data_IF_650795061238
#
_entry.id   IF_650795061238
#
_cell.length_a   1.000
_cell.length_b   1.000
_cell.length_c   1.000
_cell.angle_alpha   90.00
_cell.angle_beta   90.00
_cell.angle_gamma   90.00
#
_symmetry.space_group_name_H-M   'P 1'
#
loop_
_entity.id
_entity.type
_entity.pdbx_description
1 polymer ?
#
# COMPACT_ATOMS: atom_id res chain seq x y z
N UNK A 1 -3.95 15.49 -4.61
CA UNK A 1 -3.64 14.97 -3.04
C UNK A 1 -2.08 15.85 -3.27
N UNK A 2 -1.63 16.76 -2.13
CA UNK A 2 -0.54 17.90 -1.95
C UNK A 2 0.66 17.07 -2.01
N UNK A 3 1.83 17.61 -2.29
CA UNK A 3 2.71 16.95 -2.16
C UNK A 3 3.62 16.91 -0.32
N UNK A 4 3.09 18.04 0.43
CA UNK A 4 3.51 17.67 1.86
C UNK A 4 2.37 16.84 2.33
N UNK A 5 0.87 17.22 1.88
CA UNK A 5 0.45 15.73 2.61
C UNK A 5 0.44 14.24 2.12
N UNK A 6 0.96 14.17 0.79
CA UNK A 6 1.60 13.02 0.65
C UNK A 6 2.86 12.61 1.44
N UNK A 7 3.84 13.28 1.19
CA UNK A 7 5.14 12.92 2.48
C UNK A 7 5.01 12.71 3.73
N UNK A 8 3.50 13.93 4.19
CA UNK A 8 3.38 13.06 5.86
C UNK A 8 2.79 12.07 5.82
N UNK A 9 1.41 11.81 5.30
CA UNK A 9 0.83 10.46 4.98
C UNK A 9 1.87 9.31 5.16
N UNK A 10 3.22 9.88 4.50
CA UNK A 10 4.30 8.10 4.16
C UNK A 10 5.02 8.12 5.50
N UNK A 11 5.67 9.36 6.35
CA UNK A 11 6.39 9.47 7.57
C UNK A 11 5.19 8.70 8.62
N UNK A 12 3.94 9.27 8.69
CA UNK A 12 2.98 8.55 9.70
C UNK A 12 3.07 7.18 9.56
N UNK A 13 3.11 6.36 8.78
CA UNK A 13 3.26 5.07 8.40
C UNK A 13 5.02 4.33 8.56
N UNK A 14 5.48 5.00 9.06
CA UNK A 14 6.83 4.32 9.71
C UNK A 14 6.93 3.57 10.85
N UNK A 15 7.48 3.22 10.85
CA UNK A 15 7.15 2.07 12.69
C UNK A 15 8.10 2.73 13.64
N UNK A 16 9.36 3.57 13.15
CA UNK A 16 10.10 4.36 14.11
C UNK A 16 8.76 5.94 14.70
N UNK A 17 8.57 6.50 13.36
CA UNK A 17 7.84 7.16 13.90
C UNK A 17 6.57 7.70 15.19
N UNK A 18 6.29 5.94 15.04
CA UNK A 18 5.11 5.95 15.53
C UNK A 18 5.85 4.97 17.35
N UNK A 19 6.84 4.38 16.91
CA UNK A 19 7.41 3.96 18.23
C UNK A 19 8.14 5.71 19.45
N UNK A 20 8.69 6.28 18.21
CA UNK A 20 8.98 7.58 18.99
C UNK A 20 7.98 8.04 19.78
N UNK A 21 7.07 8.82 18.95
CA UNK A 21 6.01 9.30 18.91
C UNK A 21 4.87 8.79 20.20
N UNK A 22 4.88 7.20 20.46
CA UNK A 22 4.27 6.60 21.54
C UNK A 22 5.00 6.94 23.19
N UNK A 23 6.73 6.34 22.85
CA UNK A 23 7.43 6.28 23.47
C UNK A 23 7.82 8.10 24.38
N UNK A 24 7.36 8.79 23.46
CA UNK A 24 7.13 10.13 24.23
C UNK A 24 6.01 10.62 24.74
N UNK A 25 4.56 10.48 24.24
CA UNK A 25 3.59 10.04 25.10
C UNK A 25 3.90 9.91 26.69
N UNK A 26 4.21 8.30 26.57
CA UNK A 26 4.81 7.72 27.84
C UNK A 26 5.67 8.43 28.68
N UNK A 27 6.98 9.17 28.11
CA UNK A 27 7.67 9.81 28.91
C UNK A 27 7.06 11.41 29.50
N UNK A 28 5.95 11.95 28.51
CA UNK A 28 5.26 13.24 28.89
C UNK A 28 4.48 12.74 29.79
N UNK A 29 3.59 11.65 30.11
CA UNK A 29 3.07 10.99 30.76
C UNK A 29 3.67 10.87 32.23
N UNK A 30 4.85 10.20 32.28
CA UNK A 30 5.23 10.05 33.49
C UNK A 30 5.63 11.63 34.39
N UNK A 31 6.33 12.50 33.15
CA UNK A 31 6.14 13.72 33.89
C UNK A 31 5.17 14.69 34.45
N UNK A 32 4.74 14.34 33.84
CA UNK A 32 2.80 15.22 33.63
C UNK A 32 2.50 14.16 34.90
N UNK A 33 2.51 12.99 35.84
CA UNK A 33 2.28 13.05 36.90
C UNK A 33 3.27 13.22 38.49
N UNK A 34 4.32 13.66 37.56
CA UNK A 34 5.31 14.22 38.95
C UNK A 34 5.05 15.98 39.07
N UNK A 35 4.46 16.28 37.87
CA UNK A 35 4.33 17.76 38.15
C UNK A 35 2.71 18.51 38.28
N UNK A 36 1.62 17.12 37.92
CA UNK A 36 0.30 17.75 38.58
C UNK A 36 0.24 17.28 40.30
N UNK A 37 0.61 16.12 40.71
CA UNK A 37 0.54 16.02 41.53
C UNK A 37 0.83 16.79 42.84
N UNK A 38 1.50 17.83 43.09
CA UNK A 38 1.37 19.24 44.25
C UNK A 38 0.37 20.00 43.85
N UNK A 39 -0.23 19.75 42.60
CA UNK A 39 -1.22 20.56 42.36
C UNK A 39 -2.85 20.34 42.91
N UNK A 40 -2.90 18.86 43.12
CA UNK A 40 -4.13 18.37 43.44
C UNK A 40 -4.58 18.42 44.73
N UNK A 41 -5.84 19.14 45.51
CA UNK A 41 -6.18 19.67 46.57
C UNK A 41 -6.58 18.44 47.51
N UNK A 42 -6.06 16.84 46.98
CA UNK A 42 -6.72 15.95 47.68
C UNK A 42 -5.77 15.21 47.64
N UNK A 43 -5.40 14.99 49.57
CA UNK A 43 -4.83 13.61 49.90
C UNK A 43 -5.50 12.91 50.06
N UNK A 44 -4.74 11.68 49.08
CA UNK A 44 -4.80 10.49 49.34
C UNK A 44 -4.49 9.36 50.10
N UNK A 45 -5.42 9.40 51.45
CA UNK A 45 -4.92 8.93 52.99
C UNK A 45 -4.47 7.47 53.07
N UNK A 46 -4.16 6.55 52.17
CA UNK A 46 -3.69 5.00 51.74
C UNK A 46 -2.72 4.73 51.25
N UNK A 47 -1.78 3.96 52.16
CA UNK A 47 -0.23 3.08 52.00
C UNK A 47 -0.57 2.66 50.65
N UNK A 48 -1.76 2.73 49.52
CA UNK A 48 -1.72 2.10 48.44
C UNK A 48 -0.72 1.54 47.46
N UNK A 49 -0.19 0.92 47.20
CA UNK A 49 0.73 0.63 45.94
C UNK A 49 2.37 1.38 46.18
N UNK A 50 2.82 1.95 47.32
CA UNK A 50 3.89 2.30 47.21
C UNK A 50 5.26 1.58 46.78
N UNK A 51 5.11 0.69 47.06
CA UNK A 51 6.58 -0.42 46.70
C UNK A 51 5.94 -1.43 45.90
N UNK A 52 4.89 -1.66 44.97
CA UNK A 52 3.97 -2.18 43.90
C UNK A 52 4.56 -1.92 42.64
N UNK A 53 4.50 -1.15 42.87
CA UNK A 53 4.80 0.21 41.36
C UNK A 53 6.01 0.17 41.04
N UNK A 54 6.87 0.14 41.80
CA UNK A 54 8.56 0.09 41.64
C UNK A 54 8.56 -1.75 41.15
N UNK A 55 8.25 -2.53 41.96
CA UNK A 55 8.31 -3.72 41.07
C UNK A 55 7.70 -4.01 39.84
N UNK A 56 6.61 -3.55 40.16
CA UNK A 56 5.50 -3.56 38.54
C UNK A 56 6.72 -3.11 37.53
N UNK A 57 6.75 -1.77 37.35
CA UNK A 57 7.37 -1.16 36.84
C UNK A 57 9.17 -2.02 36.18
N UNK A 58 10.06 -2.86 37.02
CA UNK A 58 10.59 -3.53 37.49
C UNK A 58 10.73 -4.89 36.02
N UNK A 59 9.47 -5.49 36.32
CA UNK A 59 9.04 -6.49 35.39
C UNK A 59 8.78 -6.48 34.07
N UNK A 60 7.59 -4.79 34.16
CA UNK A 60 7.31 -4.53 33.00
C UNK A 60 8.94 -4.44 31.86
N UNK A 61 9.92 -3.14 32.55
CA UNK A 61 11.26 -3.16 31.79
C UNK A 61 11.80 -4.60 31.52
N UNK A 62 12.12 -5.83 32.34
CA UNK A 62 12.84 -6.34 32.24
C UNK A 62 12.14 -7.64 30.92
N UNK A 63 10.96 -7.56 31.35
CA UNK A 63 9.68 -7.96 30.31
C UNK A 63 9.58 -7.57 28.57
N UNK A 64 9.34 -6.73 28.47
CA UNK A 64 9.10 -5.80 27.18
C UNK A 64 10.28 -6.07 26.33
N UNK A 65 11.09 -5.85 26.85
CA UNK A 65 12.72 -5.93 25.64
C UNK A 65 12.51 -7.32 25.28
N UNK A 66 12.60 -8.46 26.15
CA UNK A 66 12.34 -9.74 25.16
C UNK A 66 10.83 -9.96 24.40
N UNK A 67 9.79 -9.46 24.78
CA UNK A 67 8.47 -9.61 23.82
C UNK A 67 8.76 -8.88 22.65
N UNK A 68 9.32 -7.03 22.98
CA UNK A 68 10.00 -6.45 20.88
C UNK A 68 10.83 -7.40 20.93
N UNK A 69 11.51 -7.85 20.86
CA UNK A 69 12.32 -8.69 20.52
C UNK A 69 11.87 -10.06 19.49
N UNK A 70 10.96 -10.67 20.17
CA UNK A 70 10.29 -11.96 20.07
C UNK A 70 9.23 -11.25 18.60
N UNK A 71 8.62 -9.84 18.82
CA UNK A 71 8.04 -9.30 18.43
C UNK A 71 8.03 -9.29 16.92
N UNK A 72 9.73 -8.44 16.86
CA UNK A 72 10.79 -7.99 15.51
C UNK A 72 11.02 -9.46 14.78
N UNK A 73 11.44 -10.49 15.45
CA UNK A 73 11.98 -11.28 14.96
C UNK A 73 10.35 -12.05 14.14
N UNK A 74 9.64 -12.10 14.85
CA UNK A 74 8.20 -12.75 13.85
C UNK A 74 8.14 -12.00 13.09
N UNK A 75 7.99 -10.68 13.15
CA UNK A 75 7.44 -9.67 11.77
C UNK A 75 8.37 -9.84 10.56
N UNK A 76 9.84 -10.21 11.07
CA UNK A 76 11.06 -10.51 9.95
C UNK A 76 10.61 -12.00 9.46
N UNK A 77 10.61 -12.82 10.06
CA UNK A 77 10.10 -14.26 9.57
C UNK A 77 8.85 -14.07 8.52
N UNK A 78 8.22 -13.15 8.98
CA UNK A 78 7.03 -13.05 8.26
C UNK A 78 7.00 -12.45 6.41
N UNK A 79 8.32 -11.62 7.01
CA UNK A 79 8.49 -10.48 5.64
C UNK A 79 9.45 -11.68 4.52
N UNK A 80 10.15 -12.39 5.14
CA UNK A 80 11.10 -13.39 4.40
C UNK A 80 10.01 -14.33 4.16
N UNK A 81 9.02 -14.71 4.66
CA UNK A 81 7.88 -15.73 4.13
C UNK A 81 7.27 -15.04 2.64
N UNK A 82 7.16 -14.84 3.01
CA UNK A 82 6.27 -13.15 1.78
C UNK A 82 7.12 -13.34 1.04
N UNK A 83 8.42 -13.07 0.62
CA UNK A 83 9.18 -12.64 -0.08
C UNK A 83 9.56 -13.77 -1.14
N UNK A 84 9.60 -15.06 -0.23
CA UNK A 84 9.60 -16.12 -0.61
C UNK A 84 8.87 -16.76 -1.84
N UNK A 85 7.47 -16.92 -0.70
CA UNK A 85 6.10 -17.40 -1.45
C UNK A 85 5.52 -16.70 -2.59
N UNK A 86 5.43 -15.38 -2.39
CA UNK A 86 4.85 -14.37 -3.06
C UNK A 86 5.32 -13.48 -3.95
N UNK A 87 5.95 -12.08 -3.45
CA UNK A 87 6.42 -11.44 -4.28
C UNK A 87 7.60 -9.98 -3.46
N UNK A 88 8.77 -9.42 -3.64
CA UNK A 88 8.96 -8.41 -3.29
C UNK A 88 8.39 -7.56 -2.76
N UNK A 89 7.48 -6.84 -4.02
CA UNK A 89 6.53 -5.86 -4.16
C UNK A 89 5.64 -6.01 -2.69
N UNK A 90 4.51 -7.37 -2.38
CA UNK A 90 4.42 -7.48 -1.10
C UNK A 90 4.82 -7.37 0.19
N UNK A 91 5.99 -7.37 0.18
CA UNK A 91 6.61 -7.15 1.24
C UNK A 91 6.69 -5.48 2.05
N UNK A 92 6.73 -4.54 0.61
CA UNK A 92 6.28 -3.07 1.09
C UNK A 92 5.07 -3.04 1.79
N UNK A 93 4.00 -3.82 1.72
CA UNK A 93 2.69 -3.81 1.99
C UNK A 93 2.64 -4.54 3.64
N UNK A 94 3.76 -5.36 4.31
CA UNK A 94 3.71 -6.12 5.01
C UNK A 94 4.58 -5.24 5.88
N UNK A 95 5.41 -4.53 5.29
CA UNK A 95 5.94 -3.61 6.48
C UNK A 95 5.52 -1.92 6.78
N UNK A 96 4.11 -2.17 6.11
CA UNK A 96 3.43 -0.64 6.01
C UNK A 96 2.13 -1.36 7.30
N UNK A 97 2.21 -2.45 8.03
CA UNK A 97 0.81 -3.27 8.70
C UNK A 97 1.22 -2.14 10.06
N UNK A 98 0.07 -1.48 9.95
CA UNK A 98 -0.56 -0.60 11.27
C UNK A 98 -0.72 -1.70 12.52
N UNK A 99 -0.99 -2.94 12.65
CA UNK A 99 -1.10 -3.30 13.86
C UNK A 99 0.02 -3.81 14.40
N UNK A 100 0.85 -4.91 13.73
CA UNK A 100 2.43 -5.06 14.15
C UNK A 100 3.20 -3.80 14.40
N UNK A 101 3.32 -2.67 13.59
CA UNK A 101 3.84 -1.57 14.62
C UNK A 101 3.51 -0.84 15.20
N UNK A 102 2.33 -1.24 15.47
CA UNK A 102 1.75 -0.88 16.99
C UNK A 102 1.66 -1.13 18.12
N UNK A 103 1.83 -2.86 18.06
CA UNK A 103 2.36 -3.74 18.87
C UNK A 103 4.02 -3.80 19.37
N UNK A 104 4.74 -3.46 18.39
CA UNK A 104 5.81 -3.20 18.70
C UNK A 104 6.27 -1.79 19.27
N UNK A 105 5.56 -0.92 19.23
CA UNK A 105 6.13 0.75 19.29
C UNK A 105 4.78 0.80 20.75
N UNK A 106 4.38 0.34 21.61
CA UNK A 106 3.61 -0.01 22.26
C UNK A 106 4.32 -0.47 23.68
N UNK A 107 5.28 -1.95 23.16
CA UNK A 107 5.86 -2.67 23.92
C UNK A 107 7.29 -1.91 24.35
N UNK A 108 7.82 -0.75 23.08
CA UNK A 108 8.60 -0.39 23.70
C UNK A 108 8.48 0.85 24.75
N UNK A 109 7.36 1.74 24.16
CA UNK A 109 6.30 2.79 24.70
C UNK A 109 6.61 2.26 26.30
N UNK A 110 5.87 1.17 26.58
CA UNK A 110 5.79 0.83 28.46
C UNK A 110 7.17 0.33 28.41
N UNK A 111 7.98 -0.08 27.86
CA UNK A 111 9.57 -0.45 28.35
C UNK A 111 10.53 1.08 28.62
N UNK A 112 10.07 1.97 27.89
CA UNK A 112 10.44 3.49 28.02
C UNK A 112 9.36 3.93 29.34
N UNK A 113 8.55 3.96 29.46
CA UNK A 113 7.36 4.27 30.56
C UNK A 113 8.14 3.89 31.83
N UNK A 114 8.80 2.66 31.76
CA UNK A 114 8.94 1.63 32.81
C UNK A 114 10.55 1.98 33.67
N UNK A 115 11.34 2.62 32.57
CA UNK A 115 12.45 2.95 33.08
C UNK A 115 12.41 4.46 33.61
N UNK A 116 11.45 5.59 32.66
CA UNK A 116 11.28 6.89 33.58
C UNK A 116 10.49 6.92 34.71
N UNK A 117 9.62 5.77 34.94
CA UNK A 117 9.33 5.82 36.13
C UNK A 117 9.94 5.04 37.34
N UNK A 118 10.60 4.45 36.88
CA UNK A 118 11.75 3.54 38.19
C UNK A 118 12.56 5.04 38.48
N UNK A 119 13.39 6.00 37.47
CA UNK A 119 13.83 6.83 37.93
C UNK A 119 13.43 8.12 38.50
N UNK A 120 12.17 8.42 38.05
CA UNK A 120 11.85 9.50 38.90
C UNK A 120 11.18 8.77 40.15
N UNK A 121 11.26 7.49 40.78
CA UNK A 121 10.99 6.85 41.37
C UNK A 121 12.14 6.63 42.45
N UNK A 122 13.18 6.58 42.30
CA UNK A 122 14.24 6.53 42.60
C UNK A 122 15.15 8.19 43.32
N UNK A 123 14.70 8.65 42.02
CA UNK A 123 15.00 10.55 42.41
C UNK A 123 14.15 11.37 43.27
N UNK A 124 13.00 10.56 43.83
CA UNK A 124 11.66 10.78 44.51
C UNK A 124 11.48 11.76 44.07
N UNK A 125 11.29 11.91 42.60
CA UNK A 125 9.89 13.19 42.11
C UNK A 125 9.09 13.45 42.15
N UNK A 126 8.34 11.87 42.57
CA UNK A 126 6.89 11.93 42.51
C UNK A 126 6.09 12.23 44.08
N UNK A 127 7.18 12.33 44.99
CA UNK A 127 5.92 12.51 46.25
C UNK A 127 5.43 11.25 46.88
N UNK A 128 3.99 11.38 47.95
CA UNK A 128 3.18 10.77 48.05
C UNK A 128 2.61 10.62 47.38
N UNK A 129 1.47 11.68 46.75
CA UNK A 129 0.60 11.54 45.84
C UNK A 129 0.80 11.00 44.74
N UNK A 130 1.88 12.09 44.08
CA UNK A 130 2.26 11.02 42.76
C UNK A 130 2.43 9.82 42.66
N UNK A 131 2.75 8.81 43.54
CA UNK A 131 3.06 7.41 43.31
C UNK A 131 1.44 6.26 43.10
N UNK A 132 0.77 7.46 43.71
CA UNK A 132 -0.43 6.49 43.71
C UNK A 132 -0.85 6.71 42.18
N UNK A 133 -0.79 8.24 41.61
CA UNK A 133 -0.96 8.82 40.02
C UNK A 133 -0.12 7.63 39.34
N UNK A 134 1.13 7.45 39.46
CA UNK A 134 2.09 6.88 38.90
C UNK A 134 1.39 4.99 39.35
N UNK A 135 0.69 4.32 39.64
CA UNK A 135 0.30 3.60 40.12
C UNK A 135 -0.58 3.22 39.30
N UNK A 136 -1.79 4.32 39.35
CA UNK A 136 -3.06 4.00 38.47
C UNK A 136 -2.39 4.33 36.50
N UNK A 137 -1.89 4.95 36.10
CA UNK A 137 -1.00 4.85 34.95
C UNK A 137 -0.19 3.55 34.58
N UNK A 138 0.29 3.33 35.40
CA UNK A 138 1.08 1.55 35.53
C UNK A 138 0.34 0.61 34.87
N UNK A 139 -0.83 1.01 35.90
CA UNK A 139 -2.44 -0.49 35.92
C UNK A 139 -2.82 -0.17 34.47
N UNK A 140 -2.66 1.06 34.08
CA UNK A 140 -3.44 1.68 32.80
C UNK A 140 -2.06 0.66 31.52
N UNK A 141 -1.09 1.08 31.54
CA UNK A 141 -0.16 0.77 30.81
C UNK A 141 -0.07 -0.77 31.00
N UNK A 142 -0.27 -1.33 31.39
CA UNK A 142 0.32 -2.92 31.92
C UNK A 142 -1.47 -3.56 31.04
N UNK A 143 -3.08 -2.82 31.57
CA UNK A 143 -4.13 -3.66 30.69
C UNK A 143 -3.57 -3.12 29.11
N UNK A 144 -2.71 -1.89 29.01
CA UNK A 144 -2.98 -1.50 27.19
C UNK A 144 -1.79 -2.81 26.72
N UNK A 145 -0.66 -3.02 27.23
CA UNK A 145 0.11 -3.60 26.80
C UNK A 145 -0.11 -5.33 27.23
N UNK A 146 -1.39 -5.94 27.82
CA UNK A 146 -2.20 -7.12 27.60
C UNK A 146 -2.97 -7.12 26.12
N UNK A 147 -3.46 -6.06 26.36
CA UNK A 147 -4.46 -6.18 25.26
C UNK A 147 -3.69 -6.33 23.93
N UNK A 148 -2.60 -4.88 23.60
CA UNK A 148 -1.92 -5.11 22.46
C UNK A 148 -1.34 -6.69 22.13
N UNK A 149 -0.71 -6.89 23.34
CA UNK A 149 0.01 -8.99 23.16
C UNK A 149 -1.36 -9.88 22.94
N UNK A 150 -2.27 -9.94 23.59
CA UNK A 150 -3.53 -10.37 22.79
C UNK A 150 -3.70 -10.26 21.18
N UNK A 151 -4.22 -8.83 21.05
CA UNK A 151 -4.33 -9.13 19.84
C UNK A 151 -3.31 -9.17 18.79
N UNK A 152 -1.85 -8.81 18.68
CA UNK A 152 -0.77 -9.19 18.19
C UNK A 152 -0.64 -10.80 17.99
N UNK A 153 -0.64 -11.68 19.27
CA UNK A 153 -0.91 -13.31 19.06
C UNK A 153 -2.08 -13.40 17.78
N UNK A 154 -3.03 -13.15 18.16
CA UNK A 154 -4.02 -13.24 17.12
C UNK A 154 -3.47 -12.94 15.67
N UNK A 155 -3.50 -11.47 15.50
CA UNK A 155 -2.72 -11.22 14.22
C UNK A 155 -1.44 -12.26 13.77
N UNK A 156 -0.70 -12.56 14.08
CA UNK A 156 -0.01 -13.39 14.11
C UNK A 156 0.12 -14.67 13.72
N UNK A 157 -1.15 -15.39 13.66
CA UNK A 157 -1.69 -16.40 13.24
C UNK A 157 -1.97 -16.27 11.71
N UNK A 158 -2.10 -15.09 11.46
CA UNK A 158 -2.54 -15.07 9.92
C UNK A 158 -1.44 -14.29 8.72
N UNK A 159 -0.75 -13.12 9.92
CA UNK A 159 -0.11 -12.30 9.10
C UNK A 159 1.03 -13.45 8.39
N UNK A 160 1.38 -12.74 7.00
CA UNK A 160 2.32 -13.48 6.18
C UNK A 160 2.33 -14.71 5.87
N UNK A 161 0.38 -15.32 5.64
CA UNK A 161 0.80 -16.10 4.75
C UNK A 161 0.16 -16.18 3.67
N UNK A 162 -0.11 -16.89 2.40
CA UNK A 162 -0.07 -16.74 1.38
C UNK A 162 -1.38 -15.83 1.28
N UNK A 163 -2.84 -16.30 2.14
CA UNK A 163 -4.06 -15.84 2.14
C UNK A 163 -3.75 -14.30 2.20
N UNK A 164 -2.99 -14.10 3.34
CA UNK A 164 -3.53 -12.38 4.31
C UNK A 164 -2.36 -11.54 2.63
N UNK A 165 -0.84 -12.23 1.98
CA UNK A 165 -0.46 -11.47 1.39
C UNK A 165 -1.16 -11.04 0.25
N UNK A 166 -2.28 -11.95 -0.56
CA UNK A 166 -3.13 -12.21 -1.75
C UNK A 166 -4.07 -10.96 -1.21
N UNK A 167 -4.73 -10.98 0.07
CA UNK A 167 -5.37 -9.78 0.51
C UNK A 167 -4.86 -8.55 0.71
N UNK A 168 -4.13 -8.70 1.00
CA UNK A 168 -3.09 -7.50 1.33
C UNK A 168 -3.00 -6.50 -0.18
N UNK A 169 -2.23 -7.34 -1.09
CA UNK A 169 -2.34 -6.79 -2.39
C UNK A 169 -3.29 -6.69 -3.15
N UNK A 170 -4.73 -7.13 -2.63
CA UNK A 170 -5.72 -6.53 -3.44
C UNK A 170 -6.44 -5.66 -2.93
N UNK A 171 -6.21 -5.42 -1.37
CA UNK A 171 -6.92 -4.52 -0.65
C UNK A 171 -6.19 -3.05 -1.34
N UNK A 172 -4.90 -3.32 -1.90
CA UNK A 172 -3.89 -1.87 -2.26
C UNK A 172 -4.04 -1.56 -3.55
N UNK A 173 -4.26 -2.66 -4.19
CA UNK A 173 -4.65 -2.33 -5.88
C UNK A 173 -6.24 -2.13 -6.04
N UNK A 174 -7.19 -2.99 -5.41
CA UNK A 174 -8.45 -2.21 -5.14
C UNK A 174 -8.56 -0.75 -5.01
N UNK A 175 -7.93 -0.51 -3.88
CA UNK A 175 -7.71 0.92 -3.27
C UNK A 175 -7.15 2.54 -4.48
N UNK A 176 -6.14 1.94 -5.11
CA UNK A 176 -5.23 2.46 -6.45
C UNK A 176 -6.51 1.90 -7.50
N UNK A 177 -6.62 1.43 -8.01
CA UNK A 177 -8.19 1.41 -8.75
C UNK A 177 -9.25 1.96 -9.09
N UNK A 178 -9.53 2.05 -7.82
CA UNK A 178 -10.95 3.09 -7.29
C UNK A 178 -10.67 4.35 -7.59
N UNK A 179 -9.59 5.05 -7.40
CA UNK A 179 -9.08 6.59 -7.34
C UNK A 179 -8.57 6.20 -9.03
N UNK A 180 -8.25 5.52 -9.21
CA UNK A 180 -7.95 5.90 -10.97
C UNK A 180 -9.24 5.68 -11.42
N UNK A 181 -10.45 4.60 -11.44
CA UNK A 181 -11.28 4.95 -11.89
C UNK A 181 -12.38 6.53 -11.42
N UNK A 182 -12.15 6.85 -10.34
CA UNK A 182 -12.97 7.66 -10.12
C UNK A 182 -12.36 9.07 -10.56
N UNK A 183 -11.21 8.81 -11.21
CA UNK A 183 -10.28 10.39 -11.34
C UNK A 183 -9.12 9.82 -12.67
N UNK A 184 -9.25 9.15 -13.67
CA UNK A 184 -8.43 8.36 -14.41
C UNK A 184 -6.71 9.47 -15.01
N UNK A 185 -7.44 10.80 -14.73
CA UNK A 185 -6.36 11.70 -15.05
C UNK A 185 -5.48 12.45 -14.23
N UNK A 186 -5.47 12.09 -13.07
CA UNK A 186 -5.46 12.26 -11.63
C UNK A 186 -5.55 14.02 -11.77
N UNK A 187 -6.50 14.37 -11.77
CA UNK A 187 -7.25 16.12 -11.44
C UNK A 187 -7.22 16.90 -12.47
N UNK A 188 -6.19 16.29 -13.79
CA UNK A 188 -6.32 17.04 -15.15
C UNK A 188 -7.26 16.35 -15.79
N UNK A 189 -6.90 17.55 -17.39
CA UNK A 189 -7.80 16.84 -18.45
C UNK A 189 -7.30 15.77 -18.85
N UNK A 190 -7.74 15.40 -19.83
CA UNK A 190 -7.80 14.29 -20.95
C UNK A 190 -6.59 14.70 -21.72
N UNK A 191 -5.69 13.84 -22.07
CA UNK A 191 -4.40 13.89 -23.16
C UNK A 191 -4.87 14.41 -24.47
N UNK A 192 -4.04 15.67 -25.33
CA UNK A 192 -4.23 15.76 -26.21
C UNK A 192 -2.96 15.67 -27.33
N UNK A 193 -2.64 15.58 -28.36
CA UNK A 193 -1.49 15.50 -28.75
C UNK A 193 -0.78 17.19 -28.43
N UNK A 194 0.18 16.78 -28.28
CA UNK A 194 1.46 17.67 -27.67
C UNK A 194 1.51 18.54 -28.87
N UNK A 195 1.37 19.66 -28.88
CA UNK A 195 2.27 20.80 -29.67
C UNK A 195 3.82 20.52 -30.27
N UNK A 196 4.09 20.90 -31.65
CA UNK A 196 5.15 20.43 -31.79
C UNK A 196 6.71 21.76 -31.28
N UNK A 197 5.64 22.90 -31.30
CA UNK A 197 6.43 24.13 -30.16
C UNK A 197 6.35 23.92 -28.17
N UNK A 198 5.85 22.86 -28.07
CA UNK A 198 6.28 22.58 -26.38
C UNK A 198 7.65 22.42 -26.09
N UNK A 199 7.86 23.17 -24.96
CA UNK A 199 9.08 22.93 -24.45
C UNK A 199 9.43 21.65 -23.82
N UNK A 200 10.19 21.20 -23.73
CA UNK A 200 10.61 20.11 -22.95
C UNK A 200 11.01 20.27 -21.65
N UNK A 201 10.51 19.82 -20.77
CA UNK A 201 11.21 19.71 -18.72
C UNK A 201 11.66 18.34 -18.82
N UNK A 202 12.69 18.36 -18.79
CA UNK A 202 13.18 17.31 -17.90
C UNK A 202 14.10 17.11 -16.65
N UNK A 203 14.05 15.75 -15.78
CA UNK A 203 14.10 16.16 -14.51
C UNK A 203 16.33 16.01 -14.49
N UNK A 204 16.95 16.00 -13.20
CA UNK A 204 17.88 15.27 -13.09
C UNK A 204 18.22 13.82 -12.85
N UNK A 205 17.05 13.06 -11.99
CA UNK A 205 17.15 11.91 -11.16
C UNK A 205 16.56 11.16 -12.35
N UNK A 206 17.33 9.80 -11.82
CA UNK A 206 17.00 8.65 -12.42
C UNK A 206 16.32 7.67 -11.44
N UNK A 207 14.47 6.97 -11.59
CA UNK A 207 14.18 6.47 -10.76
C UNK A 207 12.45 6.12 -11.40
N UNK A 208 11.98 5.57 -10.59
CA UNK A 208 10.15 5.71 -10.73
C UNK A 208 9.53 7.12 -10.03
N UNK A 209 8.52 7.33 -11.29
CA UNK A 209 7.43 8.22 -10.53
C UNK A 209 6.90 7.59 -9.92
N UNK A 210 6.94 8.11 -8.18
CA UNK A 210 5.76 7.64 -7.39
C UNK A 210 4.63 8.69 -6.88
N UNK A 211 4.57 10.15 -7.07
CA UNK A 211 3.71 11.07 -7.14
C UNK A 211 4.02 12.37 -8.02
N UNK A 212 2.45 12.28 -8.68
CA UNK A 212 2.30 13.85 -9.65
C UNK A 212 1.68 14.57 -8.88
N UNK A 213 1.74 15.72 -8.59
CA UNK A 213 1.41 16.94 -7.96
C UNK A 213 0.61 17.83 -8.66
N UNK A 214 -0.70 17.29 -9.40
CA UNK A 214 -1.51 17.67 -10.83
C UNK A 214 -2.04 19.04 -10.49
N UNK A 215 -2.82 18.85 -8.97
CA UNK A 215 -3.11 20.52 -8.57
C UNK A 215 -2.21 21.75 -7.91
N UNK A 216 -0.60 20.98 -7.95
CA UNK A 216 0.19 21.84 -8.00
C UNK A 216 0.72 22.33 -9.05
N UNK A 217 1.12 21.48 -10.17
CA UNK A 217 0.79 21.70 -11.88
C UNK A 217 0.11 22.63 -12.34
N UNK A 218 -1.39 22.73 -12.01
CA UNK A 218 -2.14 23.38 -12.46
C UNK A 218 -2.63 24.92 -11.58
N UNK A 219 -1.71 25.09 -10.68
CA UNK A 219 -1.41 26.67 -9.77
C UNK A 219 -0.58 26.97 -10.98
N UNK A 220 0.33 26.81 -10.87
CA UNK A 220 1.95 26.58 -11.69
C UNK A 220 1.31 27.35 -13.52
N UNK A 221 0.51 26.49 -13.89
CA UNK A 221 0.30 26.53 -15.28
C UNK A 221 -0.73 27.91 -15.64
N UNK A 222 -1.57 28.47 -14.52
CA UNK A 222 -2.29 29.13 -14.12
C UNK A 222 -1.66 30.50 -13.81
N UNK A 223 -0.63 30.73 -13.32
CA UNK A 223 0.20 31.84 -13.06
C UNK A 223 1.08 32.29 -13.89
N UNK A 224 1.55 30.88 -15.09
CA UNK A 224 2.96 31.42 -15.83
C UNK A 224 1.47 31.48 -17.19
N UNK A 225 0.53 30.75 -17.33
CA UNK A 225 -0.18 31.48 -18.25
C UNK A 225 0.08 30.46 -19.43
N UNK A 226 0.47 29.02 -18.82
CA UNK A 226 0.85 28.20 -19.44
C UNK A 226 0.43 26.98 -19.90
N UNK A 227 -0.09 26.16 -20.85
CA UNK A 227 -0.40 24.62 -20.61
C UNK A 227 0.65 23.42 -20.62
N UNK A 228 0.10 22.76 -19.60
CA UNK A 228 1.20 21.53 -19.40
C UNK A 228 0.89 20.18 -19.84
N UNK A 229 1.90 19.24 -20.55
CA UNK A 229 1.37 18.48 -21.14
C UNK A 229 1.83 16.92 -19.85
N UNK A 230 1.53 16.31 -19.37
CA UNK A 230 2.58 15.03 -18.52
C UNK A 230 2.57 14.07 -19.18
N UNK A 231 3.79 13.94 -19.89
CA UNK A 231 4.09 12.78 -20.38
C UNK A 231 4.55 11.34 -19.53
N UNK A 232 4.71 11.03 -18.24
CA UNK A 232 4.94 10.31 -18.19
C UNK A 232 3.83 10.28 -16.28
N UNK A 233 3.67 8.65 -16.60
CA UNK A 233 2.39 8.25 -15.31
C UNK A 233 3.32 7.83 -14.19
N UNK A 234 2.70 7.96 -12.89
CA UNK A 234 3.13 7.23 -11.63
C UNK A 234 3.19 5.53 -11.89
N UNK A 235 4.32 5.59 -11.85
CA UNK A 235 4.84 3.68 -11.94
C UNK A 235 5.61 3.78 -13.32
N UNK A 236 5.84 4.96 -14.08
CA UNK A 236 6.88 5.16 -14.72
C UNK A 236 8.13 5.23 -14.69
N UNK A 237 9.26 4.70 -15.22
CA UNK A 237 10.86 4.87 -15.20
C UNK A 237 11.15 6.03 -16.08
N UNK A 238 12.08 6.82 -15.12
CA UNK A 238 12.56 8.30 -15.85
C UNK A 238 13.81 8.58 -15.27
N UNK A 239 14.30 8.87 -16.31
CA UNK A 239 16.07 9.19 -16.27
C UNK A 239 16.06 10.34 -17.12
N UNK A 240 17.18 11.28 -17.57
CA UNK A 240 17.56 12.49 -17.67
C UNK A 240 17.34 13.34 -18.86
N UNK A 241 17.16 11.76 -20.24
CA UNK A 241 16.69 12.29 -20.87
C UNK A 241 15.62 12.19 -21.40
N UNK A 242 14.41 12.01 -20.79
CA UNK A 242 13.13 11.65 -20.72
C UNK A 242 12.31 12.66 -19.79
N UNK A 243 11.67 13.09 -20.91
CA UNK A 243 10.43 14.66 -20.05
C UNK A 243 9.64 13.87 -19.86
N UNK A 244 9.46 14.39 -18.58
CA UNK A 244 8.28 14.53 -17.22
C UNK A 244 7.21 15.61 -17.87
N UNK A 245 7.44 16.26 -18.08
CA UNK A 245 6.54 17.47 -19.08
C UNK A 245 7.21 18.05 -20.36
N UNK A 246 5.69 18.31 -21.52
CA UNK A 246 6.15 19.49 -22.03
C UNK A 246 5.00 20.33 -22.15
N UNK A 247 5.42 21.71 -22.37
CA UNK A 247 4.57 23.07 -22.04
C UNK A 247 4.68 23.36 -23.05
N UNK A 248 3.98 24.37 -23.55
CA UNK A 248 2.96 25.73 -24.02
C UNK A 248 2.77 26.74 -23.22
N UNK A 249 3.87 28.10 -23.76
CA UNK A 249 4.12 29.05 -22.88
C UNK A 249 5.74 29.32 -22.81
N UNK A 250 6.01 30.38 -22.13
CA UNK A 250 7.56 30.61 -21.94
C UNK A 250 7.59 30.56 -20.24
N UNK A 251 8.57 29.77 -19.94
CA UNK A 251 8.93 29.19 -18.51
C UNK A 251 10.42 29.66 -18.01
N UNK A 252 10.33 30.48 -17.22
CA UNK A 252 11.85 30.79 -15.99
C UNK A 252 12.38 29.86 -15.72
N UNK A 253 13.54 30.31 -14.90
CA UNK A 253 14.08 28.68 -14.48
C UNK A 253 13.75 28.37 -13.13
N UNK A 254 13.09 29.59 -12.31
CA UNK A 254 12.39 29.53 -11.03
C UNK A 254 10.59 28.66 -11.26
N UNK A 255 10.60 29.28 -12.54
CA UNK A 255 9.05 28.08 -12.72
C UNK A 255 9.30 26.67 -13.15
N UNK A 256 10.54 26.33 -13.73
CA UNK A 256 10.84 24.68 -13.71
C UNK A 256 11.51 24.09 -12.84
N UNK A 257 11.89 25.06 -11.63
CA UNK A 257 12.25 24.14 -10.52
C UNK A 257 11.07 23.56 -9.44
N UNK A 258 10.02 24.47 -9.63
CA UNK A 258 8.59 24.15 -9.33
C UNK A 258 7.40 23.02 -9.72
N UNK A 259 8.30 23.39 -10.91
CA UNK A 259 7.57 22.50 -12.32
C UNK A 259 8.40 20.15 -11.97
N UNK A 260 9.42 20.76 -11.41
CA UNK A 260 9.83 19.38 -10.99
C UNK A 260 9.87 18.92 -9.55
N UNK A 261 9.80 19.90 -9.19
CA UNK A 261 9.07 19.53 -7.72
C UNK A 261 7.55 19.39 -7.79
N UNK A 262 7.03 19.17 -8.49
CA UNK A 262 5.83 18.23 -8.38
C UNK A 262 5.79 16.92 -8.89
N UNK A 263 6.72 16.34 -9.21
CA UNK A 263 7.29 15.18 -9.44
C UNK A 263 7.79 14.08 -8.03
N UNK A 264 7.87 13.04 -7.36
CA UNK A 264 8.27 12.77 -6.56
C UNK A 264 9.03 11.41 -7.39
N UNK A 265 10.21 10.94 -7.50
CA UNK A 265 10.70 9.99 -8.00
C UNK A 265 12.04 9.49 -7.32
N UNK A 266 11.36 7.71 -7.27
CA UNK A 266 12.40 6.85 -6.15
C UNK A 266 12.47 6.01 -6.37
N UNK A 267 13.41 5.27 -5.86
CA UNK A 267 14.35 3.81 -6.85
C UNK A 267 13.03 2.70 -6.83
N UNK A 268 12.14 2.80 -6.12
CA UNK A 268 11.03 1.68 -6.32
C UNK A 268 9.58 2.24 -6.52
N UNK A 269 8.69 1.67 -6.86
CA UNK A 269 7.39 1.90 -7.36
C UNK A 269 6.56 1.98 -6.00
N UNK A 270 5.42 2.54 -5.60
CA UNK A 270 4.86 2.78 -4.69
C UNK A 270 3.11 2.67 -5.15
N UNK A 271 2.57 1.73 -4.42
CA UNK A 271 1.55 1.56 -4.71
C UNK A 271 -0.23 2.75 -4.38
N UNK A 272 0.40 3.92 -3.85
CA UNK A 272 -0.24 4.74 -3.51
C UNK A 272 -0.55 5.68 -4.33
N UNK A 273 -0.42 5.75 -5.57
CA UNK A 273 -0.88 6.29 -6.78
C UNK A 273 -0.49 5.15 -8.53
N UNK A 274 0.13 4.40 -8.24
CA UNK A 274 0.61 3.47 -8.98
C UNK A 274 -0.53 1.87 -9.59
N UNK A 275 -1.82 2.19 -9.88
CA UNK A 275 -2.81 1.11 -10.09
C UNK A 275 -2.22 -0.13 -10.80
N UNK A 276 -1.47 0.15 -11.59
CA UNK A 276 -0.95 -0.63 -12.12
C UNK A 276 -0.27 -2.06 -11.50
N UNK A 277 0.86 -1.48 -10.50
CA UNK A 277 1.74 -2.01 -9.55
C UNK A 277 0.88 -2.98 -8.77
N UNK A 278 -0.37 -3.35 -8.17
CA UNK A 278 -1.07 -4.35 -7.95
C UNK A 278 -1.58 -5.28 -8.79
N UNK A 279 -1.85 -5.20 -10.04
CA UNK A 279 -2.20 -6.11 -11.10
C UNK A 279 -0.77 -6.72 -11.01
N UNK A 280 0.33 -6.21 -11.20
CA UNK A 280 2.20 -7.13 -11.36
C UNK A 280 2.09 -7.46 -10.18
N UNK A 281 1.45 -7.27 -9.39
CA UNK A 281 2.19 -8.08 -7.81
C UNK A 281 1.36 -9.26 -7.56
N UNK A 282 -0.05 -9.29 -7.96
CA UNK A 282 -0.88 -10.66 -7.82
C UNK A 282 -0.54 -11.60 -8.97
N UNK A 283 -0.53 -11.10 -10.33
CA UNK A 283 0.13 -11.80 -11.43
C UNK A 283 1.48 -12.33 -11.22
N UNK A 284 2.60 -11.54 -10.41
CA UNK A 284 3.84 -11.99 -10.00
C UNK A 284 3.45 -13.43 -8.97
N UNK A 285 2.44 -13.43 -7.92
CA UNK A 285 1.76 -14.34 -7.25
C UNK A 285 1.58 -15.45 -7.98
N UNK A 286 0.39 -15.34 -8.58
CA UNK A 286 -0.07 -16.37 -9.87
C UNK A 286 1.04 -16.95 -10.59
N UNK A 287 2.34 -16.72 -11.06
CA UNK A 287 3.25 -16.71 -11.59
C UNK A 287 3.69 -17.52 -11.13
N UNK A 288 5.02 -17.04 -9.51
CA UNK A 288 5.29 -18.33 -8.79
C UNK A 288 4.56 -19.38 -8.46
N UNK A 289 2.82 -19.52 -7.96
CA UNK A 289 2.53 -20.31 -7.99
C UNK A 289 2.55 -21.73 -9.00
N UNK A 290 2.39 -21.48 -10.20
CA UNK A 290 2.08 -21.62 -11.09
C UNK A 290 3.42 -22.17 -11.88
N UNK A 291 4.47 -22.34 -11.22
CA UNK A 291 6.12 -22.05 -11.46
C UNK A 291 6.26 -23.99 -11.35
N UNK A 292 7.03 -24.30 -12.14
CA UNK A 292 7.09 -26.02 -11.62
C UNK A 292 7.25 -26.63 -11.03
N UNK A 293 7.94 -25.78 -9.93
CA UNK A 293 8.79 -25.70 -8.66
C UNK A 293 7.74 -26.04 -7.90
N UNK A 294 6.67 -25.08 -7.09
CA UNK A 294 5.66 -25.08 -6.48
C UNK A 294 4.45 -25.60 -6.86
N UNK A 295 3.78 -25.77 -8.42
CA UNK A 295 2.79 -26.59 -8.87
C UNK A 295 1.41 -25.80 -8.18
N UNK A 296 0.92 -25.32 -7.28
CA UNK A 296 0.18 -24.40 -6.87
C UNK A 296 -0.99 -23.82 -7.38
N UNK A 297 -2.02 -24.80 -8.44
CA UNK A 297 -3.06 -24.14 -9.22
C UNK A 297 -3.99 -23.42 -8.17
N UNK A 298 -4.43 -23.83 -6.85
CA UNK A 298 -4.79 -23.09 -6.30
C UNK A 298 -5.01 -21.38 -5.90
N UNK A 299 -3.72 -21.29 -5.48
CA UNK A 299 -3.28 -19.94 -5.14
C UNK A 299 -3.20 -19.12 -6.17
N UNK A 300 -3.44 -19.71 -7.82
CA UNK A 300 -3.34 -19.04 -8.99
C UNK A 300 -4.78 -18.51 -8.95
N UNK A 301 -6.08 -19.64 -8.56
CA UNK A 301 -7.35 -19.56 -8.50
C UNK A 301 -7.60 -17.97 -7.58
N UNK A 302 -7.22 -18.32 -6.86
CA UNK A 302 -7.31 -17.11 -5.62
C UNK A 302 -7.00 -15.81 -6.36
N UNK A 303 -5.56 -16.02 -6.66
CA UNK A 303 -5.47 -14.26 -7.22
C UNK A 303 -6.06 -14.31 -8.83
N UNK A 304 -6.64 -15.40 -9.43
CA UNK A 304 -7.72 -15.05 -10.76
C UNK A 304 -8.77 -13.70 -9.98
N UNK A 305 -9.30 -14.62 -8.99
CA UNK A 305 -10.59 -13.73 -8.21
C UNK A 305 -10.31 -12.54 -7.68
N UNK A 306 -8.75 -12.01 -7.21
CA UNK A 306 -8.53 -11.16 -6.52
C UNK A 306 -8.67 -9.75 -7.50
N UNK A 307 -8.15 -10.38 -8.64
CA UNK A 307 -7.95 -10.05 -10.26
C UNK A 307 -9.09 -9.24 -10.42
N UNK A 308 -10.20 -10.32 -10.72
CA UNK A 308 -11.17 -9.91 -10.87
C UNK A 308 -11.95 -8.56 -10.14
N UNK A 309 -11.84 -8.84 -8.77
CA UNK A 309 -12.04 -8.20 -7.64
C UNK A 309 -11.61 -6.39 -8.35
N UNK A 310 -10.31 -6.48 -8.10
CA UNK A 310 -10.10 -5.55 -8.88
C UNK A 310 -10.09 -4.71 -10.20
N UNK A 311 -10.72 -5.53 -10.43
CA UNK A 311 -10.73 -4.92 -12.20
C UNK A 311 -12.35 -4.21 -12.16
N UNK A 312 -13.28 -4.93 -11.42
CA UNK A 312 -14.45 -4.44 -11.50
C UNK A 312 -14.80 -3.28 -10.61
N UNK A 313 -13.90 -2.56 -10.42
CA UNK A 313 -13.45 -0.91 -9.73
C UNK A 313 -13.68 -0.03 -10.59
N UNK A 314 -13.35 -0.54 -11.84
CA UNK A 314 -13.43 0.47 -13.11
C UNK A 314 -14.70 0.45 -14.05
N UNK A 315 -15.08 1.76 -14.34
CA UNK A 315 -16.43 1.95 -14.86
C UNK A 315 -17.01 1.44 -15.84
N UNK A 316 -17.95 0.90 -16.07
CA UNK A 316 -18.40 0.48 -17.09
C UNK A 316 -18.37 0.92 -18.52
N UNK A 317 -18.08 2.67 -18.39
CA UNK A 317 -17.70 3.19 -20.01
C UNK A 317 -16.77 4.23 -19.22
N UNK A 318 -16.11 4.79 -20.35
CA UNK A 318 -15.30 6.04 -20.15
C UNK A 318 -16.43 7.36 -19.67
N UNK A 319 -15.65 7.82 -18.69
CA UNK A 319 -16.02 9.35 -18.65
C UNK A 319 -16.28 10.28 -20.00
N UNK A 320 -16.85 10.87 -19.65
CA UNK A 320 -17.28 12.29 -21.16
C UNK A 320 -16.26 13.18 -21.18
N UNK A 321 -15.15 13.18 -21.92
CA UNK A 321 -14.02 14.36 -21.87
C UNK A 321 -14.88 15.97 -21.51
N UNK A 322 -15.83 16.09 -21.91
CA UNK A 322 -16.87 17.49 -21.19
C UNK A 322 -17.00 17.04 -19.79
N UNK A 323 -16.52 16.07 -18.81
CA UNK A 323 -16.69 16.46 -17.36
C UNK A 323 -15.60 16.82 -16.82
N UNK A 324 -14.45 17.40 -17.29
CA UNK A 324 -13.08 17.71 -17.35
C UNK A 324 -12.97 18.84 -17.94
N UNK A 325 -13.37 19.92 -18.38
CA UNK A 325 -13.38 21.24 -19.11
C UNK A 325 -12.81 22.05 -17.67
N UNK A 326 -13.66 22.33 -16.74
CA UNK A 326 -13.28 23.18 -15.84
C UNK A 326 -11.85 22.65 -15.21
N UNK A 327 -11.12 21.67 -15.75
CA UNK A 327 -10.08 21.52 -14.91
C UNK A 327 -9.29 22.51 -14.91
N UNK A 328 -7.40 22.31 -14.15
CA UNK A 328 -6.59 22.92 -14.59
C UNK A 328 -5.75 22.78 -16.58
N UNK A 329 -5.70 23.84 -16.52
CA UNK A 329 -4.85 23.70 -18.19
C UNK A 329 -3.43 22.00 -17.96
N UNK A 330 -3.77 21.12 -17.52
CA UNK A 330 -2.89 20.20 -17.20
C UNK A 330 -3.36 18.84 -17.98
N UNK A 331 -2.79 18.93 -19.42
CA UNK A 331 -2.92 17.40 -19.76
C UNK A 331 -2.80 16.19 -19.27
N UNK A 332 -3.25 15.21 -19.10
CA UNK A 332 -2.54 14.14 -18.30
C UNK A 332 -2.73 12.96 -19.29
N UNK A 333 -1.91 11.67 -19.40
CA UNK A 333 -2.91 10.79 -20.23
C UNK A 333 -3.31 9.52 -18.86
N UNK A 334 -3.94 8.56 -19.51
CA UNK A 334 -4.30 7.38 -18.23
C UNK A 334 -3.92 5.96 -19.25
N UNK A 335 -3.66 5.58 -18.54
CA UNK A 335 -3.20 4.26 -18.93
C UNK A 335 -4.41 3.47 -19.51
N UNK A 336 -4.04 2.85 -20.56
CA UNK A 336 -4.80 1.55 -21.42
C UNK A 336 -5.96 0.20 -20.80
N UNK A 337 -6.93 0.30 -20.72
CA UNK A 337 -7.39 -1.18 -20.55
C UNK A 337 -6.73 -2.16 -21.15
N UNK A 338 -6.01 -2.59 -22.17
CA UNK A 338 -4.75 -3.16 -22.36
C UNK A 338 -3.68 -3.41 -22.09
N UNK A 339 -3.38 -1.93 -21.02
CA UNK A 339 -1.89 -2.10 -20.78
C UNK A 339 -2.80 -2.94 -19.26
N UNK A 340 -3.88 -2.46 -18.73
CA UNK A 340 -3.92 -3.34 -17.58
C UNK A 340 -4.09 -5.11 -17.39
N UNK A 341 -5.34 -5.17 -18.62
CA UNK A 341 -5.49 -6.25 -19.03
C UNK A 341 -4.19 -7.43 -19.41
N UNK A 342 -3.02 -6.68 -19.48
CA UNK A 342 -1.78 -7.31 -20.15
C UNK A 342 -0.82 -7.53 -18.42
N UNK A 343 -1.12 -6.72 -18.12
CA UNK A 343 -0.24 -6.69 -16.63
C UNK A 343 -1.17 -7.94 -15.63
N UNK A 344 -2.10 -7.78 -15.67
CA UNK A 344 -2.90 -8.58 -14.93
C UNK A 344 -2.78 -10.02 -15.27
N UNK A 345 -2.95 -10.34 -16.68
CA UNK A 345 -2.99 -12.00 -17.19
C UNK A 345 -2.04 -12.92 -17.81
N UNK A 346 -1.54 -11.67 -18.60
CA UNK A 346 -0.10 -12.17 -19.50
C UNK A 346 1.19 -13.13 -18.81
N UNK A 347 1.29 -12.91 -17.60
CA UNK A 347 1.86 -13.90 -17.18
C UNK A 347 1.41 -14.89 -16.82
N UNK A 348 -0.12 -15.02 -16.25
CA UNK A 348 -0.91 -16.37 -15.47
C UNK A 348 -0.97 -17.01 -17.02
N UNK A 349 -1.43 -16.43 -18.18
CA UNK A 349 -1.31 -16.95 -19.32
C UNK A 349 -0.38 -17.91 -20.00
N UNK A 350 0.65 -17.02 -19.54
CA UNK A 350 2.05 -17.78 -19.88
C UNK A 350 2.39 -19.15 -19.83
N UNK A 351 1.91 -19.26 -18.14
CA UNK A 351 2.87 -20.39 -17.27
C UNK A 351 1.32 -21.43 -16.89
N UNK A 352 -0.17 -20.88 -16.69
CA UNK A 352 -1.01 -21.48 -16.10
C UNK A 352 -1.59 -22.49 -17.46
N UNK A 353 -0.93 -21.89 -18.90
CA UNK A 353 -2.17 -22.79 -19.85
C UNK A 353 -2.25 -24.06 -20.52
N UNK A 354 -1.39 -24.97 -19.57
CA UNK A 354 -1.22 -26.36 -19.40
C UNK A 354 -1.91 -26.61 -18.23
N UNK A 355 -2.52 -25.79 -17.63
CA UNK A 355 -3.40 -26.38 -16.17
C UNK A 355 -5.07 -26.07 -16.34
N UNK A 356 -5.91 -26.65 -16.06
CA UNK A 356 -7.24 -27.20 -16.68
C UNK A 356 -8.12 -26.27 -15.67
N UNK A 357 -7.43 -26.38 -14.57
CA UNK A 357 -8.60 -25.66 -13.40
C UNK A 357 -8.09 -24.29 -13.67
N UNK A 358 -6.84 -23.83 -13.73
CA UNK A 358 -6.34 -22.34 -13.81
C UNK A 358 -7.08 -21.85 -15.13
N UNK A 359 -7.01 -22.65 -16.09
CA UNK A 359 -7.98 -22.26 -17.68
C UNK A 359 -9.52 -22.18 -17.57
N UNK A 360 -9.59 -23.10 -17.05
CA UNK A 360 -11.43 -22.91 -16.47
C UNK A 360 -11.59 -21.93 -15.83
N UNK A 361 -10.75 -21.34 -14.79
CA UNK A 361 -11.33 -20.14 -13.99
C UNK A 361 -10.36 -18.79 -14.50
N UNK A 362 -10.24 -18.81 -15.31
CA UNK A 362 -9.70 -17.81 -16.20
C UNK A 362 -10.74 -17.05 -17.23
N UNK A 363 -11.31 -18.26 -17.48
CA UNK A 363 -12.30 -18.34 -18.83
C UNK A 363 -13.72 -17.89 -18.28
N UNK A 364 -14.08 -18.07 -17.17
CA UNK A 364 -15.13 -17.56 -16.44
C UNK A 364 -14.37 -16.12 -15.86
N UNK A 365 -13.44 -15.56 -15.43
CA UNK A 365 -12.84 -14.42 -14.96
C UNK A 365 -12.97 -13.50 -16.17
N UNK A 366 -12.59 -13.78 -17.22
CA UNK A 366 -12.72 -13.01 -18.69
C UNK A 366 -14.31 -12.78 -19.01
N UNK A 367 -14.88 -13.57 -18.83
CA UNK A 367 -16.53 -13.88 -19.39
C UNK A 367 -17.15 -12.94 -18.42
N UNK A 368 -16.89 -12.68 -16.99
CA UNK A 368 -17.27 -11.81 -16.06
C UNK A 368 -17.08 -10.50 -16.58
N UNK A 369 -15.47 -10.40 -16.33
CA UNK A 369 -15.09 -8.82 -17.09
C UNK A 369 -15.49 -8.23 -18.34
N UNK A 370 -16.27 -9.45 -19.35
CA UNK A 370 -16.46 -9.11 -20.67
C UNK A 370 -18.26 -8.34 -20.58
N UNK A 371 -18.60 -8.91 -19.34
CA UNK A 371 -20.12 -8.40 -19.42
C UNK A 371 -20.28 -7.31 -18.32
N UNK A 372 -19.35 -7.24 -17.51
CA UNK A 372 -19.13 -6.07 -16.78
C UNK A 372 -18.50 -4.72 -17.21
N UNK A 373 -17.89 -4.80 -18.45
CA UNK A 373 -16.74 -3.68 -19.17
C UNK A 373 -17.18 -3.70 -20.47
N UNK A 374 -18.52 -3.31 -20.86
CA UNK A 374 -18.46 -3.17 -22.22
C UNK A 374 -18.14 -2.24 -23.02
N UNK A 375 -16.96 -0.87 -22.50
CA UNK A 375 -16.15 -0.51 -23.25
C UNK A 375 -14.83 -1.06 -23.52
N UNK A 376 -14.59 -2.19 -22.99
CA UNK A 376 -13.61 -3.05 -22.88
C UNK A 376 -13.84 -4.45 -23.40
N UNK A 377 -14.50 -4.88 -24.18
CA UNK A 377 -15.13 -5.75 -24.37
C UNK A 377 -14.17 -6.30 -25.78
N UNK A 378 -13.57 -5.78 -26.68
CA UNK A 378 -12.88 -6.24 -27.75
C UNK A 378 -11.55 -6.41 -27.20
N UNK A 379 -10.79 -6.07 -26.06
CA UNK A 379 -9.78 -6.16 -25.22
C UNK A 379 -10.11 -7.30 -24.81
N UNK A 380 -10.93 -7.78 -23.72
CA UNK A 380 -11.02 -8.98 -22.96
C UNK A 380 -11.41 -9.81 -24.25
N UNK A 381 -11.91 -9.87 -25.17
CA UNK A 381 -12.54 -10.94 -26.30
C UNK A 381 -10.72 -11.06 -26.83
N UNK A 382 -9.98 -10.54 -27.36
CA UNK A 382 -8.80 -10.95 -27.84
C UNK A 382 -8.56 -11.70 -26.60
N UNK A 383 -7.86 -11.69 -25.20
CA UNK A 383 -7.75 -12.07 -24.32
C UNK A 383 -7.80 -13.84 -24.05
N UNK A 384 -9.21 -13.36 -23.83
CA UNK A 384 -10.00 -14.80 -24.47
C UNK A 384 -9.60 -15.70 -25.59
N UNK A 385 -9.66 -15.16 -26.33
CA UNK A 385 -8.77 -15.73 -27.76
C UNK A 385 -7.66 -16.34 -27.65
N UNK A 386 -6.36 -15.27 -27.25
CA UNK A 386 -5.13 -15.77 -26.63
C UNK A 386 -5.48 -16.68 -25.98
N UNK A 387 -6.03 -17.08 -24.85
CA UNK A 387 -6.30 -17.85 -23.95
C UNK A 387 -6.73 -19.38 -24.55
N UNK A 388 -7.53 -19.83 -25.08
CA UNK A 388 -7.94 -20.41 -25.82
C UNK A 388 -6.56 -20.97 -26.52
N UNK A 389 -6.36 -20.22 -27.56
CA UNK A 389 -5.24 -20.74 -28.54
C UNK A 389 -4.12 -21.32 -27.98
N UNK A 390 -3.91 -20.42 -26.66
CA UNK A 390 -2.79 -21.17 -25.87
C UNK A 390 -2.58 -22.72 -25.26
N UNK A 391 -4.10 -22.49 -24.39
CA UNK A 391 -4.60 -24.13 -23.97
C UNK A 391 -4.77 -24.88 -25.19
N UNK A 392 -5.06 -24.74 -25.17
CA UNK A 392 -5.11 -25.71 -27.37
C UNK A 392 -3.57 -26.24 -27.77
N UNK A 393 -2.40 -25.44 -27.65
CA UNK A 393 -1.13 -25.71 -27.41
C UNK A 393 -0.50 -26.65 -26.54
N UNK A 394 -1.11 -26.31 -25.16
CA UNK A 394 -0.35 -26.52 -24.49
C UNK A 394 -0.85 -27.48 -23.50
N UNK A 395 -1.93 -27.99 -23.48
CA UNK A 395 -2.59 -29.25 -22.70
C UNK A 395 -2.64 -30.11 -23.83
N UNK A 396 -1.76 -31.22 -22.85
CA UNK A 396 -1.67 -32.71 -23.44
C UNK A 396 -2.69 -33.67 -23.02
N UNK A 397 -3.40 -33.98 -22.50
CA UNK A 397 -4.36 -34.48 -21.98
C UNK A 397 -5.79 -33.88 -22.49
N UNK A 398 -6.56 -35.22 -23.10
CA UNK A 398 -7.46 -34.74 -24.22
C UNK A 398 -8.69 -34.53 -23.63
N UNK A 399 -8.96 -35.17 -22.28
CA UNK A 399 -10.38 -34.95 -21.36
C UNK A 399 -10.33 -33.99 -21.01
N UNK A 400 -9.08 -33.34 -20.36
CA UNK A 400 -8.63 -31.53 -20.04
C UNK A 400 -9.07 -30.87 -21.14
N UNK A 401 -8.63 -31.26 -22.45
CA UNK A 401 -8.52 -30.16 -23.61
C UNK A 401 -9.97 -30.24 -24.23
N UNK A 402 -10.67 -31.14 -23.84
CA UNK A 402 -12.22 -30.94 -24.03
C UNK A 402 -12.93 -30.80 -22.89
N UNK A 403 -12.69 -30.83 -22.15
CA UNK A 403 -13.87 -29.88 -20.63
C UNK A 403 -13.00 -28.81 -20.43
N UNK A 404 -11.70 -28.00 -20.73
CA UNK A 404 -11.54 -26.65 -21.43
C UNK A 404 -12.44 -26.19 -22.60
N UNK A 405 -12.82 -27.28 -23.63
CA UNK A 405 -13.48 -26.87 -24.60
C UNK A 405 -14.88 -26.37 -24.47
N UNK A 406 -15.20 -27.63 -23.70
CA UNK A 406 -16.89 -27.27 -23.06
C UNK A 406 -16.90 -26.43 -22.54
N UNK A 407 -16.41 -25.59 -21.49
CA UNK A 407 -16.24 -24.59 -20.42
C UNK A 407 -16.06 -23.42 -21.50
N UNK A 408 -15.26 -23.42 -22.41
CA UNK A 408 -14.84 -21.96 -23.13
C UNK A 408 -16.53 -21.84 -24.19
N UNK A 409 -16.92 -22.83 -24.51
CA UNK A 409 -17.75 -22.65 -25.84
C UNK A 409 -19.28 -22.00 -25.09
N UNK A 410 -19.33 -22.52 -23.65
CA UNK A 410 -20.29 -21.99 -22.51
C UNK A 410 -19.91 -20.57 -21.75
N UNK A 411 -18.67 -19.96 -22.02
CA UNK A 411 -18.93 -18.51 -21.73
C UNK A 411 -18.31 -17.25 -22.69
N UNK A 412 -17.89 -18.25 -23.82
CA UNK A 412 -17.62 -17.26 -25.04
C UNK A 412 -18.39 -17.77 -26.52
N UNK A 413 -19.34 -17.60 -26.38
CA UNK A 413 -20.22 -18.28 -27.91
C UNK A 413 -19.59 -17.99 -29.07
N UNK A 414 -19.98 -17.81 -30.41
CA UNK A 414 -18.84 -17.75 -31.46
C UNK A 414 -19.41 -16.22 -31.85
#
# INVERSE_FOLDING_TARGET
MSRWSWILTRIVRKVWFRAVAISLASVALAILVGVIAPWLPYEFGGEMGQDSVGTILQIMASSMLAVTTFSLSAMVSAYSSATQLATPRATQLLMDDPTSQNALSTFLGAFVFSIVGIIGLQTGVYGHDGRIILFAATVLIVILVVVTLLRWIAHLTTFGRMADVIDRVEDAAAKAMARFAADPHLGGRPAVPIPPGATPVTGNRTGYVTHVDVPALGRIALRASATIHVTVLPGSMVHPARDLIRIEGKVDDGTRDDLLDAFTIERHRSFDQDHRLGLIALSEIASRALAPATNDPGTAIEVLNALLRVLLHLPATDPDARDHAERPPVHVARTTIDDLLTDAFRPILREGGGQTEVTMRLTGTLAALHAALPGARPSIRRLADQSAARARRTMEDADDLAAFEANHARGWPA
#
